data_IF_945121839584
#
_entry.id   IF_945121839584
#
_cell.length_a   1.000
_cell.length_b   1.000
_cell.length_c   1.000
_cell.angle_alpha   90.00
_cell.angle_beta   90.00
_cell.angle_gamma   90.00
#
_symmetry.space_group_name_H-M   'P 1'
#
loop_
_entity.id
_entity.type
_entity.pdbx_description
1 polymer ?
#
# COMPACT_ATOMS: atom_id res chain seq x y z
N UNK A 1 1.44 -21.04 13.35
CA UNK A 1 0.11 -20.52 12.35
C UNK A 1 -0.45 -21.82 11.63
N UNK A 2 -1.22 -22.23 10.86
CA UNK A 2 -1.81 -23.31 10.84
C UNK A 2 -1.49 -23.13 8.93
N UNK A 3 -1.29 -24.21 8.31
CA UNK A 3 -1.07 -24.27 6.79
C UNK A 3 -2.17 -23.70 6.13
N UNK A 4 -3.39 -23.69 6.21
CA UNK A 4 -4.26 -23.38 5.41
C UNK A 4 -4.07 -21.86 5.38
N UNK A 5 -4.08 -21.16 6.47
CA UNK A 5 -3.96 -19.64 6.44
C UNK A 5 -2.82 -18.98 6.03
N UNK A 6 -1.73 -19.95 6.01
CA UNK A 6 -0.40 -19.51 5.59
C UNK A 6 -0.38 -19.54 4.04
N UNK A 7 -0.64 -20.71 3.35
CA UNK A 7 -1.00 -21.20 1.66
C UNK A 7 -2.35 -19.88 1.60
N UNK A 8 -3.41 -19.70 2.29
CA UNK A 8 -3.71 -18.25 2.08
C UNK A 8 -3.34 -16.91 1.71
N UNK A 9 -2.44 -16.72 2.54
CA UNK A 9 -1.98 -15.46 2.67
C UNK A 9 -0.87 -15.45 1.29
N UNK A 10 -0.19 -16.26 1.14
CA UNK A 10 1.08 -16.60 0.04
C UNK A 10 0.87 -16.47 -1.30
N UNK A 11 -0.73 -17.28 -1.23
CA UNK A 11 -1.65 -17.35 -2.69
C UNK A 11 -1.95 -15.78 -2.91
N UNK A 12 -2.59 -14.63 -1.62
CA UNK A 12 -2.80 -12.98 -2.03
C UNK A 12 -1.33 -12.42 -2.16
N UNK A 13 -0.54 -12.99 -1.98
CA UNK A 13 0.61 -12.05 -1.89
C UNK A 13 0.96 -12.42 -3.73
N UNK A 14 0.82 -13.59 -3.51
CA UNK A 14 1.21 -14.25 -5.34
C UNK A 14 0.05 -13.17 -6.13
N UNK A 15 -1.29 -13.09 -6.11
CA UNK A 15 -2.12 -12.25 -6.80
C UNK A 15 -1.69 -10.80 -6.88
N UNK A 16 -1.05 -10.49 -6.04
CA UNK A 16 -1.07 -8.92 -5.75
C UNK A 16 0.70 -8.71 -6.32
N UNK A 17 0.88 -10.02 -6.72
CA UNK A 17 2.26 -9.60 -7.71
C UNK A 17 2.21 -9.92 -9.16
N UNK A 18 1.51 -10.71 -9.40
CA UNK A 18 0.44 -10.38 -10.56
C UNK A 18 0.59 -9.14 -11.53
N UNK A 19 1.64 -9.37 -12.90
CA UNK A 19 0.82 -7.94 -13.58
C UNK A 19 -0.38 -8.22 -14.58
N UNK A 20 -0.69 -6.96 -14.52
CA UNK A 20 -2.38 -6.89 -14.67
C UNK A 20 -2.57 -5.98 -15.75
N UNK A 21 -2.86 -6.00 -17.11
CA UNK A 21 -3.85 -4.70 -17.85
C UNK A 21 -4.29 -3.77 -17.39
N UNK A 22 -5.16 -4.19 -16.37
CA UNK A 22 -6.29 -3.15 -15.91
C UNK A 22 -5.19 -1.79 -14.98
N UNK A 23 -4.26 -2.15 -14.98
CA UNK A 23 -3.29 -1.29 -14.00
C UNK A 23 -2.02 -0.80 -14.92
N UNK A 24 -2.12 -0.67 -16.11
CA UNK A 24 -1.35 -0.58 -16.91
C UNK A 24 0.24 -1.36 -17.34
N UNK A 25 0.06 -2.81 -17.04
CA UNK A 25 0.51 -3.72 -16.85
C UNK A 25 1.57 -3.42 -15.69
N UNK A 26 1.31 -2.92 -14.72
CA UNK A 26 1.84 -3.39 -13.25
C UNK A 26 0.76 -4.04 -12.41
N UNK A 27 1.82 -4.87 -11.55
CA UNK A 27 1.26 -5.34 -10.26
C UNK A 27 0.51 -4.78 -9.57
N UNK A 28 -0.49 -4.99 -8.66
CA UNK A 28 -0.75 -3.93 -7.17
C UNK A 28 0.24 -3.80 -6.85
N UNK A 29 1.43 -4.38 -5.92
CA UNK A 29 2.10 -4.36 -5.72
C UNK A 29 3.83 -4.90 -6.41
N UNK A 30 4.13 -3.64 -7.44
CA UNK A 30 5.52 -4.79 -8.08
C UNK A 30 6.28 -5.23 -7.34
N UNK A 31 6.83 -4.82 -6.21
CA UNK A 31 7.93 -5.05 -5.61
C UNK A 31 7.69 -6.35 -4.47
N UNK A 32 6.04 -7.22 -4.18
CA UNK A 32 6.04 -7.90 -3.40
C UNK A 32 6.45 -9.76 -4.05
N UNK A 33 6.80 -9.69 -5.56
CA UNK A 33 7.25 -10.55 -5.91
C UNK A 33 9.14 -10.82 -5.10
N UNK A 34 9.74 -9.59 -4.78
CA UNK A 34 10.83 -9.51 -5.42
C UNK A 34 11.26 -9.12 -3.03
N UNK A 35 10.52 -8.79 -2.75
CA UNK A 35 10.69 -8.62 -1.08
C UNK A 35 11.06 -9.74 -0.45
N UNK A 36 12.47 -9.47 0.60
CA UNK A 36 12.34 -10.41 1.62
C UNK A 36 11.33 -10.46 2.55
N UNK A 37 10.30 -11.37 2.53
CA UNK A 37 9.04 -11.27 3.75
C UNK A 37 9.17 -12.86 4.39
N UNK A 38 8.46 -12.18 5.77
CA UNK A 38 7.92 -13.26 6.74
C UNK A 38 6.54 -12.91 7.09
N UNK A 39 5.89 -14.34 6.98
CA UNK A 39 4.56 -14.34 7.84
C UNK A 39 4.58 -14.95 9.06
N UNK A 40 3.80 -14.47 10.14
CA UNK A 40 3.95 -14.78 11.44
C UNK A 40 2.84 -14.70 12.27
N UNK A 41 2.14 -15.66 13.18
CA UNK A 41 1.17 -15.72 13.87
C UNK A 41 1.31 -14.58 14.75
N UNK A 42 0.47 -13.40 15.38
CA UNK A 42 1.15 -12.84 16.43
C UNK A 42 -0.05 -12.13 16.90
N UNK A 43 -0.28 -11.63 18.14
CA UNK A 43 -0.97 -10.89 18.77
C UNK A 43 -1.09 -9.68 18.80
N UNK A 44 -2.12 -9.00 18.27
CA UNK A 44 -2.15 -7.45 17.61
C UNK A 44 -1.43 -6.86 18.78
N UNK A 45 -1.46 -7.20 20.05
CA UNK A 45 -0.58 -5.81 21.00
C UNK A 45 0.87 -6.33 20.88
N UNK A 46 1.17 -7.18 20.42
CA UNK A 46 2.68 -7.65 20.71
C UNK A 46 3.22 -7.55 18.77
N UNK A 47 2.89 -6.83 18.37
CA UNK A 47 2.96 -6.65 16.79
C UNK A 47 4.01 -6.02 17.00
N UNK A 48 5.42 -6.07 16.32
CA UNK A 48 7.03 -4.71 16.58
C UNK A 48 7.43 -5.12 15.22
N UNK A 49 8.10 -4.50 15.15
CA UNK A 49 9.44 -3.84 14.07
C UNK A 49 10.46 -5.39 14.19
N UNK A 50 10.85 -6.07 12.81
CA UNK A 50 11.96 -7.18 13.02
C UNK A 50 13.26 -6.74 11.93
N UNK A 51 14.29 -6.68 12.61
CA UNK A 51 14.92 -6.32 11.61
C UNK A 51 15.86 -7.69 10.45
N UNK A 52 15.79 -7.26 9.72
CA UNK A 52 16.61 -7.80 8.55
C UNK A 52 16.02 -8.11 7.52
N UNK A 53 14.37 -8.16 7.53
CA UNK A 53 13.18 -8.14 6.48
C UNK A 53 12.62 -7.27 6.09
N UNK A 54 12.66 -7.00 4.69
CA UNK A 54 11.61 -6.38 3.62
C UNK A 54 10.48 -5.67 4.07
N UNK A 55 9.87 -6.93 4.64
CA UNK A 55 8.44 -6.82 4.60
C UNK A 55 8.22 -8.10 6.04
N UNK A 56 7.23 -7.67 7.42
CA UNK A 56 6.96 -8.60 8.29
C UNK A 56 5.69 -8.80 8.07
N UNK A 57 4.59 -9.37 7.72
CA UNK A 57 3.40 -9.88 7.46
C UNK A 57 2.67 -10.37 9.04
N UNK A 58 2.43 -10.04 9.62
CA UNK A 58 1.38 -10.48 10.97
C UNK A 58 0.15 -11.05 10.47
N UNK A 59 -0.15 -12.47 10.88
CA UNK A 59 -1.61 -12.36 10.61
C UNK A 59 -1.99 -12.14 12.17
N UNK A 60 -3.06 -11.34 12.79
CA UNK A 60 -3.60 -11.06 14.07
C UNK A 60 -4.60 -11.37 14.43
N UNK A 61 -5.69 -11.46 15.46
CA UNK A 61 -7.07 -11.88 15.70
C UNK A 61 -7.91 -11.52 14.95
N UNK A 62 -8.50 -12.54 14.62
CA UNK A 62 -9.67 -12.27 13.17
C UNK A 62 -11.15 -11.73 13.80
N UNK A 63 -10.80 -11.70 15.31
CA UNK A 63 -12.01 -11.13 16.18
C UNK A 63 -12.29 -9.33 15.84
N UNK A 64 -11.34 -8.81 15.94
CA UNK A 64 -10.91 -7.39 16.33
C UNK A 64 -11.85 -6.37 14.68
N UNK A 65 -12.40 -5.35 15.53
CA UNK A 65 -13.24 -4.54 13.90
C UNK A 65 -12.20 -4.10 13.58
N UNK A 66 -12.37 -3.28 12.81
CA UNK A 66 -11.94 -2.45 11.31
C UNK A 66 -11.43 -1.48 12.15
N UNK A 67 -12.14 -0.47 13.03
CA UNK A 67 -11.57 0.91 13.75
C UNK A 67 -10.92 0.79 14.59
N UNK A 68 -10.52 -0.66 15.51
CA UNK A 68 -9.73 -0.60 16.34
C UNK A 68 -8.51 -1.32 15.58
N UNK A 69 -8.54 -2.22 14.68
CA UNK A 69 -7.10 -2.56 13.88
C UNK A 69 -6.46 -1.42 13.50
N UNK A 70 -7.25 -0.33 12.82
CA UNK A 70 -6.62 0.83 12.00
C UNK A 70 -6.44 1.75 13.34
N UNK A 71 -6.60 2.15 14.84
CA UNK A 71 -6.19 2.94 15.28
C UNK A 71 -5.07 2.10 16.34
N UNK A 72 -4.52 1.10 16.25
CA UNK A 72 -3.74 -0.30 17.07
C UNK A 72 -2.28 0.22 15.57
N UNK A 73 -2.60 0.19 14.69
CA UNK A 73 -1.52 0.58 13.48
C UNK A 73 -1.22 1.91 13.72
N UNK A 74 -2.37 2.99 13.50
CA UNK A 74 -1.42 4.17 13.88
C UNK A 74 -1.12 4.49 15.16
N UNK A 75 -0.97 3.82 16.15
CA UNK A 75 -0.31 3.91 17.46
C UNK A 75 1.17 3.13 16.80
N UNK A 76 1.44 2.32 16.39
CA UNK A 76 2.03 1.94 16.01
C UNK A 76 3.08 2.63 15.48
N UNK A 77 2.57 3.74 14.18
CA UNK A 77 3.09 4.32 13.36
C UNK A 77 3.51 5.78 14.03
N UNK A 78 3.24 5.85 15.44
CA UNK A 78 3.26 7.10 15.96
C UNK A 78 4.90 7.06 17.08
N UNK A 79 4.70 5.56 17.36
CA UNK A 79 5.92 4.13 18.30
C UNK A 79 6.86 4.51 17.61
N UNK A 80 6.97 3.81 16.08
CA UNK A 80 7.98 3.36 15.53
C UNK A 80 8.12 4.22 14.55
N UNK A 81 8.98 5.58 14.48
CA UNK A 81 9.24 6.17 13.53
C UNK A 81 9.81 5.90 11.94
N UNK A 82 10.73 5.08 12.34
CA UNK A 82 11.40 4.25 11.29
C UNK A 82 10.83 3.04 10.31
N UNK A 83 9.67 2.92 11.13
CA UNK A 83 8.81 1.77 10.19
C UNK A 83 7.43 2.15 9.63
N UNK A 84 6.81 1.41 8.71
CA UNK A 84 5.25 2.28 8.55
C UNK A 84 4.53 0.38 8.93
N UNK A 85 3.61 0.83 9.44
CA UNK A 85 2.48 -0.38 9.56
C UNK A 85 1.24 -0.47 8.94
N UNK A 86 0.69 -1.39 8.18
CA UNK A 86 -0.07 -0.91 7.65
C UNK A 86 -1.16 -1.96 7.82
N UNK A 87 -2.10 -1.87 8.14
CA UNK A 87 -3.82 -2.61 8.25
C UNK A 87 -4.21 -3.21 6.84
N UNK A 88 -4.81 -4.50 6.91
CA UNK A 88 -5.75 -5.04 5.70
C UNK A 88 -6.49 -5.83 6.87
N UNK A 89 -7.53 -5.08 7.04
CA UNK A 89 -8.50 -5.99 7.73
C UNK A 89 -9.32 -6.68 6.99
N UNK A 90 -9.97 -8.13 7.37
CA UNK A 90 -10.39 -9.08 6.92
C UNK A 90 -11.82 -8.75 5.60
N UNK A 91 -12.42 -7.47 6.23
CA UNK A 91 -13.40 -6.97 5.47
C UNK A 91 -13.63 -5.92 5.03
N UNK A 92 -12.37 -5.46 4.76
CA UNK A 92 -12.05 -4.81 3.45
C UNK A 92 -12.06 -4.82 2.22
N UNK A 93 -12.90 -4.02 1.67
CA UNK A 93 -13.46 -4.35 0.12
C UNK A 93 -12.59 -3.14 -0.46
N UNK A 94 -11.47 -3.01 -1.02
CA UNK A 94 -10.16 -1.87 -1.62
C UNK A 94 -9.81 -2.58 -3.48
N UNK A 95 -10.35 -1.60 -3.96
CA UNK A 95 -9.69 -2.08 -5.63
C UNK A 95 -9.57 -0.29 -6.38
N UNK A 96 -8.10 -0.87 -7.17
CA UNK A 96 -7.58 -0.19 -8.41
C UNK A 96 -8.03 -0.61 -9.35
N UNK A 97 -8.89 0.12 -9.76
CA UNK A 97 -9.53 -0.03 -11.54
C UNK A 97 -10.24 -1.57 -11.54
N UNK A 98 -10.91 -1.83 -10.69
CA UNK A 98 -11.67 -3.06 -10.59
C UNK A 98 -10.83 -4.33 -10.15
N UNK A 99 -9.57 -4.38 -9.68
CA UNK A 99 -8.59 -5.15 -9.19
C UNK A 99 -8.63 -5.48 -7.72
N UNK A 100 -8.93 -6.43 -7.22
CA UNK A 100 -8.94 -6.01 -5.67
C UNK A 100 -7.47 -6.25 -5.00
N UNK A 101 -7.35 -5.23 -4.22
CA UNK A 101 -6.00 -5.33 -3.66
C UNK A 101 -5.85 -5.80 -1.94
N UNK A 102 -6.86 -6.04 -1.25
CA UNK A 102 -6.55 -6.26 -0.46
C UNK A 102 -7.32 -8.05 -0.02
N UNK A 103 -6.62 -8.92 1.12
CA UNK A 103 -6.95 -10.05 0.78
C UNK A 103 -8.19 -10.70 1.30
N UNK A 104 -8.96 -10.18 1.85
CA UNK A 104 -10.75 -10.49 2.20
C UNK A 104 -10.96 -11.38 3.19
N UNK A 105 -9.67 -11.93 3.75
CA UNK A 105 -9.76 -13.29 4.99
C UNK A 105 -9.71 -13.00 6.10
N UNK A 106 -8.39 -12.32 6.15
CA UNK A 106 -7.40 -12.43 7.78
C UNK A 106 -7.20 -11.14 7.69
N UNK A 107 -7.31 -10.72 8.94
CA UNK A 107 -6.62 -9.21 9.81
C UNK A 107 -5.28 -9.60 9.82
N UNK A 108 -4.74 -8.78 8.77
CA UNK A 108 -3.03 -8.53 8.71
C UNK A 108 -2.75 -7.06 9.24
N UNK A 109 -1.48 -6.82 9.38
CA UNK A 109 -0.57 -5.87 9.84
C UNK A 109 0.75 -6.20 8.82
N UNK A 110 0.95 -5.51 7.99
CA UNK A 110 2.08 -5.41 7.05
C UNK A 110 3.20 -4.00 7.81
N UNK A 111 4.51 -4.44 8.11
CA UNK A 111 5.76 -3.83 8.99
C UNK A 111 6.67 -3.79 7.40
N UNK A 112 7.16 -2.31 7.50
CA UNK A 112 8.05 -2.29 6.46
C UNK A 112 9.04 -1.26 7.15
N UNK A 113 10.14 -0.96 6.87
CA UNK A 113 10.77 -0.12 6.89
C UNK A 113 10.52 1.23 6.35
N UNK A 114 10.64 2.34 6.72
CA UNK A 114 9.87 4.02 6.00
C UNK A 114 10.58 4.03 4.79
N UNK A 115 11.95 4.03 5.40
CA UNK A 115 12.89 4.57 4.26
C UNK A 115 12.64 4.46 2.89
N UNK A 116 13.10 2.52 3.09
CA UNK A 116 12.70 2.23 1.99
C UNK A 116 11.45 1.65 0.93
N UNK A 117 10.19 2.27 2.08
CA UNK A 117 9.05 1.81 1.26
C UNK A 117 8.77 3.79 0.42
N UNK A 118 9.44 4.48 1.42
CA UNK A 118 9.02 6.20 0.57
C UNK A 118 10.11 5.96 -0.74
N UNK A 119 11.24 5.36 -1.03
CA UNK A 119 11.98 5.05 -1.90
C UNK A 119 10.86 4.47 -2.98
N UNK A 120 10.76 3.83 -2.61
CA UNK A 120 9.90 2.67 -3.81
C UNK A 120 9.25 3.41 -4.33
N UNK A 121 8.02 4.22 -3.51
CA UNK A 121 6.53 5.00 -3.60
C UNK A 121 7.89 6.07 -4.62
N UNK A 122 8.28 6.66 -4.93
CA UNK A 122 9.27 7.45 -5.32
C UNK A 122 9.47 7.59 -7.08
N UNK A 123 10.17 5.99 -6.70
CA UNK A 123 10.51 5.53 -8.01
C UNK A 123 8.97 4.93 -9.16
N UNK A 124 7.88 4.55 -7.94
CA UNK A 124 6.78 4.02 -8.75
C UNK A 124 6.31 5.52 -9.50
N UNK A 125 6.05 6.78 -8.65
CA UNK A 125 5.52 7.82 -9.08
C UNK A 125 6.17 8.67 -9.99
N UNK A 126 7.32 8.04 -10.77
CA UNK A 126 8.08 8.78 -11.62
C UNK A 126 7.34 7.77 -13.21
N UNK A 127 6.76 6.59 -13.00
CA UNK A 127 6.05 5.49 -13.78
C UNK A 127 4.25 6.12 -13.91
N UNK A 128 3.72 5.22 -14.76
CA UNK A 128 2.35 5.39 -14.64
C UNK A 128 1.78 4.33 -13.67
N UNK A 129 2.32 4.00 -12.83
CA UNK A 129 1.55 3.24 -12.06
C UNK A 129 0.17 3.65 -11.39
N UNK A 130 0.64 4.61 -10.60
CA UNK A 130 -0.52 5.74 -9.88
C UNK A 130 -1.33 6.03 -11.19
N UNK A 131 -1.37 5.78 -12.06
CA UNK A 131 -2.33 6.69 -13.10
C UNK A 131 -3.48 6.26 -12.90
N UNK A 132 -3.84 4.89 -12.44
CA UNK A 132 -5.14 3.82 -12.47
C UNK A 132 -5.83 4.14 -11.13
N UNK A 133 -5.16 4.90 -10.15
CA UNK A 133 -5.12 5.18 -8.70
C UNK A 133 -6.88 6.23 -8.37
N UNK A 134 -7.42 5.84 -7.66
CA UNK A 134 -8.15 6.92 -7.49
C UNK A 134 -7.71 7.72 -6.46
N UNK A 135 -8.21 9.03 -7.17
CA UNK A 135 -6.88 10.21 -5.80
C UNK A 135 -7.13 10.39 -4.70
N UNK A 136 -8.56 9.99 -3.80
CA UNK A 136 -8.80 10.22 -2.52
C UNK A 136 -8.12 8.53 -1.77
N UNK A 137 -8.57 7.51 -2.33
CA UNK A 137 -7.36 6.29 -2.16
C UNK A 137 -5.83 6.79 -1.75
N UNK A 138 -5.24 7.17 -3.13
CA UNK A 138 -3.81 7.33 -3.62
C UNK A 138 -3.25 8.63 -2.10
N UNK A 139 -4.24 9.34 -2.04
CA UNK A 139 -3.66 10.16 -0.57
C UNK A 139 -3.80 9.25 0.22
N UNK A 140 -5.05 8.78 0.75
CA UNK A 140 -5.22 8.11 1.60
C UNK A 140 -3.42 6.73 2.33
N UNK A 141 -3.16 6.39 0.59
CA UNK A 141 -2.48 5.35 0.95
C UNK A 141 -0.63 6.18 1.21
N UNK A 142 -0.53 7.01 0.24
CA UNK A 142 0.29 7.91 0.50
C UNK A 142 0.80 8.17 1.26
N UNK A 143 -0.29 8.87 2.05
CA UNK A 143 -0.16 10.43 3.27
C UNK A 143 1.00 11.12 3.13
N UNK A 144 1.91 11.13 4.36
CA UNK A 144 3.09 11.77 4.15
C UNK A 144 3.71 12.46 2.62
N UNK A 145 3.91 10.54 2.15
CA UNK A 145 4.48 10.14 0.97
C UNK A 145 3.95 10.82 -0.12
N UNK A 146 2.97 11.38 0.01
CA UNK A 146 1.86 11.84 -1.28
C UNK A 146 3.04 13.17 -1.94
N UNK A 147 3.19 14.10 -1.19
CA UNK A 147 4.00 15.26 -1.41
C UNK A 147 4.76 15.11 -2.23
N UNK A 148 6.26 13.86 -1.43
CA UNK A 148 7.32 13.52 -2.39
C UNK A 148 7.07 13.12 -3.42
N UNK A 149 6.39 12.10 -3.71
CA UNK A 149 5.63 11.26 -4.76
C UNK A 149 5.15 12.15 -6.41
N UNK A 150 4.63 13.22 -5.88
CA UNK A 150 3.83 14.18 -6.64
C UNK A 150 4.08 15.58 -6.90
N UNK A 151 4.84 16.00 -5.86
CA UNK A 151 4.98 17.63 -5.93
C UNK A 151 5.35 18.05 -7.44
N UNK A 152 6.30 17.32 -7.95
CA UNK A 152 6.50 17.98 -9.15
C UNK A 152 6.01 17.41 -10.74
N UNK A 153 5.11 16.52 -10.40
CA UNK A 153 4.31 15.90 -11.29
C UNK A 153 2.75 16.93 -11.64
N UNK A 154 2.64 17.51 -10.41
CA UNK A 154 1.18 17.88 -10.08
C UNK A 154 1.57 19.25 -10.53
N UNK A 155 2.58 19.98 -10.37
CA UNK A 155 2.86 21.06 -11.09
C UNK A 155 2.95 21.42 -11.92
N UNK A 156 3.23 20.32 -13.44
CA UNK A 156 3.71 20.27 -14.13
C UNK A 156 2.05 19.96 -15.26
N UNK A 157 1.18 19.50 -14.80
CA UNK A 157 0.09 19.39 -15.46
C UNK A 157 -1.06 20.29 -14.64
N UNK A 158 -0.76 21.10 -13.61
CA UNK A 158 -1.33 22.07 -13.07
C UNK A 158 -1.29 23.44 -14.17
N UNK A 159 0.19 23.37 -14.58
CA UNK A 159 0.81 24.64 -15.67
C UNK A 159 0.24 24.04 -16.71
N UNK A 160 0.04 22.93 -16.93
CA UNK A 160 -0.30 22.80 -18.74
C UNK A 160 -1.51 22.91 -18.86
N UNK A 161 -2.55 22.70 -17.96
CA UNK A 161 -4.03 22.88 -18.21
C UNK A 161 -4.11 23.73 -18.25
N UNK A 162 -3.04 25.00 -17.55
CA UNK A 162 -3.66 26.54 -17.39
C UNK A 162 -3.26 27.58 -19.03
N UNK A 163 -1.96 26.74 -19.50
CA UNK A 163 -1.91 27.18 -20.74
C UNK A 163 -3.20 26.75 -21.57
N UNK A 164 -3.37 25.21 -21.50
CA UNK A 164 -4.57 25.03 -22.63
C UNK A 164 -5.73 25.59 -22.77
N UNK A 165 -6.23 26.39 -21.67
CA UNK A 165 -7.19 26.90 -21.39
C UNK A 165 -7.25 28.35 -22.03
N UNK A 166 -5.59 29.17 -22.01
CA UNK A 166 -5.09 30.38 -22.57
C UNK A 166 -5.36 30.16 -24.20
N UNK A 167 -5.05 28.93 -24.37
CA UNK A 167 -5.07 28.68 -26.24
C UNK A 167 -6.36 28.57 -26.92
N UNK A 168 -7.23 28.61 -25.84
CA UNK A 168 -8.54 27.69 -26.08
C UNK A 168 -9.77 29.26 -26.36
N UNK A 169 -8.97 30.24 -25.74
CA UNK A 169 -9.81 31.89 -25.89
C UNK A 169 -9.15 32.50 -26.36
N UNK A 170 -8.47 32.24 -27.92
CA UNK A 170 -8.14 32.89 -28.75
C UNK A 170 -8.95 32.71 -30.13
N UNK A 171 -9.91 32.08 -29.96
CA UNK A 171 -10.28 31.91 -31.52
C UNK A 171 -11.68 33.26 -31.26
#
# INVERSE_FOLDING_TARGET
MNEKKYNYILRWIKQISEIRPELGNFAVCPYASQAKFIILDEELKKVKPRMGWEVVIYAVEDDHEADFLYAMVDDYNRVYKKYKFIADHRKSNTFINGVQTNNGKYNLVLCQPRKELTEARKKLGKTNYYDYWDENYLQEVLEEDYKEVFDKKRQWLSINKSKSIVNGNSA
#
